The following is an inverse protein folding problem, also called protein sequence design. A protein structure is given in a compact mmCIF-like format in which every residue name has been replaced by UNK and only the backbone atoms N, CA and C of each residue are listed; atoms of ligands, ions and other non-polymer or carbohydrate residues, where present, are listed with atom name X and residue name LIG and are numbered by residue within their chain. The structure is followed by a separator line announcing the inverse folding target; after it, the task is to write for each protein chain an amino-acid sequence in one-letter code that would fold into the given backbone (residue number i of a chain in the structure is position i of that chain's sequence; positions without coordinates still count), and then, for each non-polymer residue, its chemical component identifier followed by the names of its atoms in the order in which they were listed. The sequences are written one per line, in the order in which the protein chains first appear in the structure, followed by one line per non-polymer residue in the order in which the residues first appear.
data_IF_964939368576
#
_entry.id   IF_964939368576
#
_cell.length_a   1.000
_cell.length_b   1.000
_cell.length_c   1.000
_cell.angle_alpha   90.00
_cell.angle_beta   90.00
_cell.angle_gamma   90.00
#
_symmetry.space_group_name_H-M   'P 1'
#
loop_
_entity.id
_entity.type
_entity.pdbx_description
1 polymer ?
#
# COMPACT_ATOMS: atom_id res chain seq x y z
N UNK A 1 3.90 7.85 12.31
CA UNK A 1 4.92 7.15 11.84
C UNK A 1 3.94 5.16 11.78
N UNK A 2 3.15 5.24 12.68
CA UNK A 2 2.35 4.21 13.01
C UNK A 2 1.20 3.20 11.64
N UNK A 3 0.94 4.35 10.80
CA UNK A 3 0.42 3.90 9.83
C UNK A 3 1.37 3.20 8.47
N UNK A 4 2.24 4.05 8.49
CA UNK A 4 3.31 3.07 7.18
C UNK A 4 3.66 1.92 8.35
N UNK A 5 4.15 1.62 9.42
CA UNK A 5 4.57 0.48 10.10
C UNK A 5 3.28 -0.64 9.90
N UNK A 6 2.40 -0.25 10.61
CA UNK A 6 0.96 -1.17 10.25
C UNK A 6 0.20 -1.51 9.04
N UNK A 7 0.46 -0.96 7.72
CA UNK A 7 0.31 -0.83 6.50
C UNK A 7 1.37 -2.20 5.81
N UNK A 8 2.78 -1.87 6.06
CA UNK A 8 3.84 -2.74 5.92
C UNK A 8 3.48 -4.36 6.51
N UNK A 9 3.38 -4.13 7.79
CA UNK A 9 3.23 -5.57 8.27
C UNK A 9 2.11 -6.69 7.72
N UNK A 10 0.92 -5.33 7.81
CA UNK A 10 -0.09 -6.35 6.92
C UNK A 10 -0.03 -6.77 5.85
N UNK A 11 0.45 -6.22 4.91
CA UNK A 11 0.92 -6.55 3.55
C UNK A 11 1.99 -7.86 3.57
N UNK A 12 2.85 -7.28 4.75
CA UNK A 12 4.34 -8.94 4.71
C UNK A 12 3.54 -9.70 5.26
N UNK A 13 2.10 -9.86 5.82
CA UNK A 13 1.25 -11.32 6.61
C UNK A 13 0.92 -11.95 5.79
N UNK A 14 0.44 -11.03 4.80
CA UNK A 14 -0.64 -11.58 3.58
C UNK A 14 -0.41 -12.75 2.77
N UNK A 15 -0.83 -13.73 3.19
CA UNK A 15 -0.73 -15.42 2.45
C UNK A 15 -1.06 -15.32 0.73
N UNK A 16 -2.07 -14.33 -0.04
CA UNK A 16 -2.39 -14.62 -1.30
C UNK A 16 -2.66 -13.10 -1.98
N UNK A 17 -2.40 -13.07 -3.35
CA UNK A 17 -2.29 -12.29 -4.03
C UNK A 17 -3.54 -11.03 -4.21
N UNK A 18 -4.90 -12.07 -4.09
CA UNK A 18 -6.39 -11.60 -3.73
C UNK A 18 -6.24 -10.42 -2.41
N UNK A 19 -5.88 -10.78 -1.43
CA UNK A 19 -5.82 -10.12 0.38
C UNK A 19 -4.80 -9.13 -0.14
N UNK A 20 -3.84 -9.28 -0.95
CA UNK A 20 -2.31 -8.27 -1.00
C UNK A 20 -3.34 -7.12 -1.79
N UNK A 21 -4.12 -7.19 -2.73
CA UNK A 21 -4.76 -6.01 -3.41
C UNK A 21 -5.89 -5.77 -2.35
N UNK A 22 -6.45 -5.98 -1.61
CA UNK A 22 -7.56 -5.57 -0.64
C UNK A 22 -6.99 -4.99 0.60
N UNK A 23 -5.45 -5.33 0.96
CA UNK A 23 -4.55 -4.83 1.62
C UNK A 23 -4.57 -3.05 1.39
N UNK A 24 -4.04 -3.28 -0.12
CA UNK A 24 -3.44 -2.08 -0.61
C UNK A 24 -4.70 -0.84 -1.12
N UNK A 25 -5.97 -1.76 -1.53
CA UNK A 25 -7.45 -0.80 -1.83
C UNK A 25 -7.64 -0.23 0.01
N UNK A 26 -7.36 -0.72 0.98
CA UNK A 26 -8.16 -0.38 2.44
C UNK A 26 -7.18 0.28 2.88
N UNK A 27 -5.71 0.43 3.16
CA UNK A 27 -4.85 1.40 3.22
C UNK A 27 -4.54 2.88 2.27
N UNK A 28 -5.26 2.26 1.03
CA UNK A 28 -5.21 3.76 0.32
C UNK A 28 -6.37 4.53 0.93
N UNK A 29 -7.15 3.74 0.41
CA UNK A 29 -8.64 4.17 0.74
C UNK A 29 -9.29 5.16 2.33
N UNK A 30 -8.55 4.59 3.26
CA UNK A 30 -8.38 4.68 4.55
C UNK A 30 -7.45 6.37 4.65
N UNK A 31 -6.31 6.36 4.00
CA UNK A 31 -5.45 7.78 3.73
C UNK A 31 -5.94 8.40 2.89
N UNK A 32 -6.39 8.48 1.60
CA UNK A 32 -7.97 9.22 0.89
C UNK A 32 -8.84 9.90 1.76
N UNK A 33 -9.88 8.88 2.72
CA UNK A 33 -10.75 9.75 3.53
C UNK A 33 -9.61 10.65 4.88
N UNK A 34 -8.72 10.40 5.11
CA UNK A 34 -8.02 11.34 5.83
C UNK A 34 -7.21 12.34 5.20
N UNK A 35 -6.85 12.44 4.24
CA UNK A 35 -5.63 13.35 3.78
C UNK A 35 -6.20 13.80 2.81
N UNK A 36 -6.78 13.45 1.96
CA UNK A 36 -7.69 14.03 0.62
C UNK A 36 -6.78 13.15 -0.62
N UNK A 37 -7.67 13.32 -1.62
CA UNK A 37 -7.53 11.92 -3.08
C UNK A 37 -6.10 12.83 -3.34
N UNK A 38 -5.63 13.91 -3.31
CA UNK A 38 -4.62 14.89 -4.13
C UNK A 38 -3.47 13.80 -3.63
N UNK A 39 -3.09 13.54 -1.93
CA UNK A 39 -2.23 12.87 -1.56
C UNK A 39 -1.91 11.54 -1.89
N UNK A 40 -2.72 10.71 -2.41
CA UNK A 40 -3.01 9.63 -2.46
C UNK A 40 -1.74 8.50 -3.67
N UNK A 41 -1.52 9.57 -4.57
CA UNK A 41 -0.21 9.22 -5.29
C UNK A 41 1.22 9.00 -4.57
N UNK A 42 0.99 10.12 -3.70
CA UNK A 42 2.39 10.19 -2.98
C UNK A 42 2.38 9.31 -1.77
N UNK A 43 1.41 9.08 -1.11
CA UNK A 43 1.45 7.56 -0.27
C UNK A 43 1.47 6.17 -1.14
N UNK A 44 0.93 5.99 -2.16
CA UNK A 44 1.40 4.91 -3.09
C UNK A 44 2.65 5.05 -3.44
N UNK A 45 3.41 5.61 -3.64
CA UNK A 45 4.94 5.32 -3.75
C UNK A 45 5.91 5.48 -2.63
N UNK A 46 5.33 6.08 -1.55
CA UNK A 46 6.22 5.95 -0.37
C UNK A 46 5.78 4.37 -0.10
N UNK A 47 4.52 3.90 -0.20
CA UNK A 47 4.44 2.46 0.10
C UNK A 47 5.10 1.21 -0.58
N UNK A 48 5.15 1.20 -1.84
CA UNK A 48 5.98 1.00 -2.75
C UNK A 48 7.24 0.74 -2.42
N UNK A 49 8.09 1.72 -1.85
CA UNK A 49 9.35 1.43 -1.69
C UNK A 49 9.19 0.90 -0.46
N UNK A 50 8.35 1.25 0.60
CA UNK A 50 8.52 0.30 1.84
C UNK A 50 8.82 -0.99 1.95
N UNK A 51 7.59 -1.52 0.95
CA UNK A 51 7.31 -3.08 0.06
C UNK A 51 8.78 -3.17 -0.51
N UNK A 52 9.54 -2.64 -1.04
CA UNK A 52 11.02 -2.63 -2.02
C UNK A 52 11.68 -3.35 -0.78
N UNK A 53 11.99 -2.51 0.42
CA UNK A 53 13.04 -2.26 1.39
C UNK A 53 13.09 -3.50 2.13
N UNK A 54 11.46 -4.23 1.70
CA UNK A 54 11.50 -5.55 2.49
C UNK A 54 11.23 -7.04 1.75
N UNK A 55 12.20 -6.65 0.58
CA UNK A 55 12.40 -7.53 -0.84
C UNK A 55 11.18 -7.82 -1.15
N UNK A 56 9.93 -7.39 -0.82
CA UNK A 56 8.68 -7.99 -1.66
C UNK A 56 7.89 -6.63 -2.48
N UNK A 57 9.21 -7.04 -3.97
CA UNK A 57 8.86 -5.93 -5.23
C UNK A 57 8.24 -6.50 -5.61
N UNK A 58 7.23 -7.81 -5.53
CA UNK A 58 5.91 -8.23 -6.80
C UNK A 58 5.02 -7.23 -5.92
N UNK A 59 5.02 -6.79 -4.47
CA UNK A 59 4.04 -6.19 -3.78
C UNK A 59 3.95 -4.61 -4.35
N UNK A 60 5.63 -4.34 -4.14
CA UNK A 60 5.69 -2.71 -4.96
C UNK A 60 5.36 -2.72 -5.93
N UNK A 61 5.58 -3.65 -6.98
CA UNK A 61 5.00 -3.35 -8.46
C UNK A 61 3.46 -3.55 -8.93
N UNK A 62 2.68 -4.04 -7.95
CA UNK A 62 1.29 -4.13 -7.65
C UNK A 62 0.74 -3.12 -7.07
N UNK A 63 1.41 -2.08 -6.34
CA UNK A 63 1.15 -0.97 -5.53
C UNK A 63 1.21 0.49 -6.57
N UNK A 64 2.41 0.32 -7.26
CA UNK A 64 2.62 1.98 -8.65
C UNK A 64 1.74 1.12 -9.47
N UNK A 65 1.34 -0.06 -9.99
CA UNK A 65 0.40 -0.21 -11.13
C UNK A 65 -0.84 -0.42 -10.62
N UNK A 66 -1.52 -0.03 -9.50
CA UNK A 66 -3.02 0.17 -8.57
C UNK A 66 -3.55 1.65 -9.26
N UNK A 67 -4.02 1.74 -10.12
CA UNK A 67 -5.23 2.94 -10.66
C UNK A 67 -6.40 3.22 -9.62
N UNK A 68 -6.25 3.77 -8.77
CA UNK A 68 -7.52 3.73 -7.44
C UNK A 68 -8.68 4.68 -9.08
N UNK A 69 -9.46 4.08 -9.45
CA UNK A 69 -10.92 4.75 -10.09
C UNK A 69 -10.94 5.73 -8.82
#
# INVERSE_FOLDING_TARGET
MLELARGSSYIASTLTPATLRAAIVEACREFREQYGADKVHIFRELLARSLEKRDNRKAAAVVRSFDLL
#
